data_IF_850062690321
#
_entry.id   IF_850062690321
#
_cell.length_a   1.000
_cell.length_b   1.000
_cell.length_c   1.000
_cell.angle_alpha   90.00
_cell.angle_beta   90.00
_cell.angle_gamma   90.00
#
_symmetry.space_group_name_H-M   'P 1'
#
loop_
_entity.id
_entity.type
_entity.pdbx_description
1 polymer ?
#
# COMPACT_ATOMS: atom_id res chain seq x y z
N UNK A 1 21.11 19.83 27.38
CA UNK A 1 21.38 19.67 25.72
C UNK A 1 20.77 18.21 25.19
N UNK A 2 19.65 18.27 24.53
CA UNK A 2 19.18 17.05 23.84
C UNK A 2 20.57 16.32 22.89
N UNK A 3 21.02 15.05 23.80
CA UNK A 3 22.02 14.40 23.18
C UNK A 3 21.31 13.39 22.31
N UNK A 4 21.67 14.20 20.79
CA UNK A 4 21.78 13.51 19.34
C UNK A 4 22.46 11.96 19.64
N UNK A 5 21.70 10.78 19.41
CA UNK A 5 22.45 10.03 19.45
C UNK A 5 22.35 9.08 17.94
N UNK A 6 23.35 9.83 16.91
CA UNK A 6 23.54 9.52 15.58
C UNK A 6 23.92 8.26 15.14
N UNK A 7 24.90 7.46 15.87
CA UNK A 7 24.57 6.18 15.53
C UNK A 7 23.42 5.08 15.76
N UNK A 8 22.83 5.30 16.48
CA UNK A 8 21.22 5.18 16.78
C UNK A 8 20.35 5.35 15.64
N UNK A 9 20.68 6.98 15.44
CA UNK A 9 19.85 7.23 13.85
C UNK A 9 20.21 6.80 12.70
N UNK A 10 21.07 6.51 12.62
CA UNK A 10 21.54 5.89 11.18
C UNK A 10 21.09 4.48 11.19
N UNK A 11 21.52 3.78 12.37
CA UNK A 11 20.92 2.33 12.26
C UNK A 11 19.46 2.39 12.04
N UNK A 12 18.77 2.98 12.77
CA UNK A 12 17.29 3.30 12.68
C UNK A 12 16.60 3.29 11.41
N UNK A 13 17.40 4.57 10.73
CA UNK A 13 16.99 4.75 8.79
C UNK A 13 17.65 3.73 8.35
N UNK A 14 18.37 2.88 8.38
CA UNK A 14 18.74 1.62 7.84
C UNK A 14 17.59 0.95 7.71
N UNK A 15 17.26 0.45 8.86
CA UNK A 15 16.22 -0.90 8.93
C UNK A 15 15.27 0.08 8.56
N UNK A 16 14.40 1.14 8.58
CA UNK A 16 13.68 1.43 7.90
C UNK A 16 14.07 1.45 6.25
N UNK A 17 14.86 2.35 5.92
CA UNK A 17 14.85 1.70 4.33
C UNK A 17 14.70 0.58 3.58
N UNK A 18 15.64 -0.39 4.89
CA UNK A 18 15.73 -2.26 4.37
C UNK A 18 14.20 -2.44 4.10
N UNK A 19 13.37 -2.25 5.14
CA UNK A 19 11.79 -2.87 5.34
C UNK A 19 11.22 -1.91 4.25
N UNK A 20 11.13 -0.74 3.76
CA UNK A 20 11.05 -0.21 2.92
C UNK A 20 11.31 -0.90 1.61
N UNK A 21 12.21 -0.97 1.40
CA UNK A 21 12.84 -1.70 -0.33
C UNK A 21 11.88 -3.48 -0.19
N UNK A 22 12.02 -3.97 1.41
CA UNK A 22 11.34 -5.28 1.07
C UNK A 22 9.94 -5.16 0.46
N UNK A 23 9.15 -3.93 1.06
CA UNK A 23 7.80 -3.74 0.95
C UNK A 23 7.27 -3.31 -0.30
N UNK A 24 8.50 -2.79 -1.23
CA UNK A 24 8.37 -2.06 -2.34
C UNK A 24 8.57 -3.29 -3.41
N UNK A 25 9.15 -4.47 -3.11
CA UNK A 25 9.19 -5.43 -3.76
C UNK A 25 7.80 -6.34 -3.33
N UNK A 26 7.75 -6.72 -2.38
CA UNK A 26 6.47 -7.39 -2.05
C UNK A 26 5.34 -6.21 -3.02
N UNK A 27 5.21 -5.35 -2.58
CA UNK A 27 3.89 -4.62 -3.88
C UNK A 27 4.22 -4.95 -5.09
N UNK A 28 5.58 -4.64 -5.81
CA UNK A 28 5.22 -5.11 -7.34
C UNK A 28 5.34 -6.90 -7.27
N UNK A 29 5.40 -7.62 -6.21
CA UNK A 29 5.17 -8.89 -6.77
C UNK A 29 3.53 -9.77 -7.02
N UNK A 30 3.19 -8.60 -5.93
CA UNK A 30 1.80 -8.90 -5.55
C UNK A 30 1.69 -10.19 -4.40
N UNK A 31 2.67 -9.72 -3.39
CA UNK A 31 2.83 -10.28 -2.57
C UNK A 31 1.68 -10.40 -0.84
N UNK A 32 0.90 -10.86 -0.33
CA UNK A 32 -0.04 -10.90 0.05
C UNK A 32 0.51 -11.17 2.09
N UNK A 33 1.90 -11.11 2.19
CA UNK A 33 2.29 -11.69 3.51
C UNK A 33 2.29 -10.49 4.53
N UNK A 34 1.56 -10.75 5.11
CA UNK A 34 0.89 -10.00 6.51
C UNK A 34 1.95 -8.65 6.95
N UNK A 35 2.63 -7.99 6.92
CA UNK A 35 3.36 -6.98 7.77
C UNK A 35 3.11 -7.02 8.97
N UNK A 36 4.46 -7.05 9.90
CA UNK A 36 4.17 -7.05 10.85
C UNK A 36 4.28 -5.07 11.43
N UNK A 37 3.74 -4.96 12.72
CA UNK A 37 3.23 -3.79 13.25
C UNK A 37 4.52 -2.98 13.31
N UNK A 38 4.62 -1.84 12.67
CA UNK A 38 5.66 -0.76 13.10
C UNK A 38 6.14 -1.02 14.64
N UNK A 39 7.33 -0.65 15.01
CA UNK A 39 7.58 -0.30 16.41
C UNK A 39 8.62 0.87 16.29
N UNK A 40 8.50 2.31 17.47
CA UNK A 40 9.40 3.10 16.95
C UNK A 40 10.17 3.14 17.75
N UNK A 41 12.20 2.89 17.45
CA UNK A 41 12.91 3.15 18.04
C UNK A 41 13.16 4.02 18.89
N UNK A 42 13.45 3.11 20.09
CA UNK A 42 14.03 3.88 21.49
C UNK A 42 15.02 4.67 21.61
N UNK A 43 15.05 5.63 22.39
CA UNK A 43 16.58 6.00 22.33
C UNK A 43 17.72 6.87 21.58
N UNK A 44 16.79 7.36 20.70
CA UNK A 44 17.16 8.59 19.60
C UNK A 44 17.72 10.04 19.51
N UNK A 45 16.50 10.34 20.63
CA UNK A 45 17.08 11.75 20.98
C UNK A 45 16.42 12.64 19.60
N UNK A 46 16.60 13.74 19.38
CA UNK A 46 16.77 14.68 18.56
C UNK A 46 17.32 14.44 17.43
N UNK A 47 17.40 13.87 15.98
CA UNK A 47 17.54 13.86 14.69
C UNK A 47 18.84 14.89 14.33
N UNK A 48 19.73 14.07 14.01
CA UNK A 48 20.79 14.86 13.41
C UNK A 48 20.73 15.74 12.08
N UNK A 49 21.02 17.12 12.06
CA UNK A 49 20.80 17.67 10.72
C UNK A 49 21.37 17.37 9.53
N UNK A 50 22.80 16.58 9.69
CA UNK A 50 23.15 15.57 8.73
C UNK A 50 22.39 14.69 8.25
N UNK A 51 21.37 14.21 8.92
CA UNK A 51 20.37 12.61 8.42
C UNK A 51 19.01 13.20 7.92
N UNK A 52 19.13 14.83 8.28
CA UNK A 52 17.47 15.32 8.02
C UNK A 52 17.08 15.03 6.56
N UNK A 53 17.63 15.44 5.56
CA UNK A 53 17.20 15.15 3.96
C UNK A 53 17.61 13.46 4.02
N UNK A 54 17.94 12.74 4.89
CA UNK A 54 17.93 11.15 4.40
C UNK A 54 16.05 11.20 4.88
N UNK A 55 16.45 11.39 6.18
CA UNK A 55 14.63 11.34 6.93
C UNK A 55 13.78 10.93 5.72
N UNK A 56 13.73 12.76 5.41
CA UNK A 56 12.90 13.45 4.61
C UNK A 56 12.75 12.55 3.48
N UNK A 57 13.63 12.10 2.19
CA UNK A 57 13.35 11.25 1.25
C UNK A 57 12.94 9.90 1.66
N UNK A 58 13.21 9.37 2.82
CA UNK A 58 12.26 8.46 3.11
C UNK A 58 10.85 8.39 3.32
N UNK A 59 10.97 9.94 4.33
CA UNK A 59 9.05 9.98 4.38
C UNK A 59 7.92 9.89 2.90
N UNK A 60 9.04 10.73 1.96
CA UNK A 60 8.39 11.30 0.48
C UNK A 60 8.12 9.68 -0.17
N UNK A 61 9.37 8.62 0.37
CA UNK A 61 9.20 7.28 -0.40
C UNK A 61 8.06 6.67 0.00
N UNK A 62 8.02 6.55 1.39
CA UNK A 62 6.57 5.82 2.17
C UNK A 62 5.76 6.42 1.67
N UNK A 63 5.81 7.91 1.38
CA UNK A 63 4.21 8.35 1.01
C UNK A 63 3.79 8.01 -0.20
N UNK A 64 4.97 8.03 -0.67
CA UNK A 64 4.37 7.23 -2.84
C UNK A 64 4.06 6.18 -2.68
N UNK A 65 4.68 5.05 -1.92
CA UNK A 65 4.08 3.45 -1.77
C UNK A 65 3.12 3.99 -1.33
N UNK A 66 2.56 4.41 -0.11
CA UNK A 66 1.55 4.28 0.19
C UNK A 66 0.09 4.94 -0.54
N UNK A 67 0.44 5.74 -0.93
CA UNK A 67 -0.71 6.19 -2.07
C UNK A 67 -0.96 5.45 -3.37
N UNK A 68 0.42 4.54 -3.70
CA UNK A 68 -0.08 3.60 -5.27
C UNK A 68 -0.56 2.33 -4.82
N UNK A 69 -0.65 2.27 -3.52
CA UNK A 69 -1.10 0.85 -2.86
C UNK A 69 -3.02 1.24 -2.72
N UNK A 70 -2.98 2.51 -1.93
CA UNK A 70 -4.55 2.89 -1.67
C UNK A 70 -5.27 2.77 -3.14
N UNK A 71 -4.60 3.57 -4.31
CA UNK A 71 -4.72 3.71 -5.72
C UNK A 71 -5.06 1.88 -6.41
N UNK A 72 -3.98 1.02 -6.17
CA UNK A 72 -4.51 -0.03 -6.75
C UNK A 72 -5.62 -1.25 -6.09
N UNK A 73 -5.69 -0.90 -4.54
CA UNK A 73 -7.02 -0.96 -3.98
C UNK A 73 -8.34 -0.82 -4.54
N UNK A 74 -8.11 0.61 -4.71
CA UNK A 74 -9.39 1.70 -5.24
C UNK A 74 -9.86 0.63 -6.75
N UNK A 75 -8.49 0.35 -7.57
CA UNK A 75 -8.94 -0.45 -8.24
C UNK A 75 -9.53 -1.42 -8.87
N UNK A 76 -8.88 -2.49 -7.87
CA UNK A 76 -9.52 -3.64 -7.64
C UNK A 76 -10.86 -3.51 -7.21
N UNK A 77 -11.40 -2.45 -6.33
CA UNK A 77 -12.63 -2.43 -5.70
C UNK A 77 -13.79 -2.33 -6.77
N UNK A 78 -12.95 -1.31 -7.71
CA UNK A 78 -13.82 -0.80 -9.34
C UNK A 78 -14.04 -2.20 -9.93
N UNK A 79 -12.79 -2.71 -10.59
CA UNK A 79 -13.31 -4.16 -11.07
C UNK A 79 -14.16 -5.10 -10.78
N UNK A 80 -13.80 -5.28 -9.19
CA UNK A 80 -15.29 -6.15 -8.59
C UNK A 80 -16.45 -5.71 -8.73
N UNK A 81 -16.83 -4.05 -8.48
CA UNK A 81 -18.01 -4.14 -9.20
C UNK A 81 -18.58 -4.11 -10.62
N UNK A 82 -17.42 -3.08 -11.26
CA UNK A 82 -17.48 -3.98 -12.63
C UNK A 82 -18.00 -5.21 -13.52
N UNK A 83 -17.48 -6.04 -12.54
CA UNK A 83 -18.03 -6.93 -12.97
C UNK A 83 -19.22 -7.99 -12.33
N UNK A 84 -19.36 -7.34 -11.07
CA UNK A 84 -20.93 -7.90 -10.36
C UNK A 84 -22.06 -6.83 -11.16
N UNK A 85 -21.70 -5.94 -12.09
CA UNK A 85 -22.81 -4.90 -12.66
C UNK A 85 -22.76 -5.74 -14.24
N UNK A 86 -21.53 -6.61 -14.76
CA UNK A 86 -21.33 -7.43 -16.11
C UNK A 86 -23.00 -8.54 -15.82
N UNK A 87 -22.44 -9.39 -15.01
CA UNK A 87 -22.85 -10.23 -14.27
C UNK A 87 -24.54 -10.03 -14.14
N UNK A 88 -25.07 -9.39 -13.66
CA UNK A 88 -26.56 -8.66 -13.20
C UNK A 88 -27.15 -7.83 -14.66
N UNK A 89 -26.20 -7.57 -15.76
CA UNK A 89 -27.03 -7.18 -16.83
C UNK A 89 -26.95 -8.62 -17.78
N UNK A 90 -26.18 -9.54 -17.62
CA UNK A 90 -26.23 -10.81 -18.25
C UNK A 90 -27.30 -12.00 -18.22
N UNK A 91 -27.55 -11.69 -16.59
CA UNK A 91 -29.26 -12.34 -15.56
C UNK A 91 -29.56 -11.80 -16.55
N UNK A 92 -30.44 -10.64 -16.17
CA UNK A 92 -31.51 -9.78 -17.06
C UNK A 92 -31.54 -10.27 -18.26
N UNK A 93 -30.69 -9.89 -19.60
CA UNK A 93 -30.66 -10.29 -20.73
C UNK A 93 -30.90 -11.50 -20.79
N UNK A 94 -30.54 -12.63 -20.40
CA UNK A 94 -31.12 -14.04 -20.63
C UNK A 94 -32.64 -14.49 -19.98
N UNK A 95 -32.65 -13.66 -19.08
CA UNK A 95 -34.32 -13.65 -18.81
C UNK A 95 -35.13 -12.76 -19.51
N UNK A 96 -35.26 -12.15 -20.11
CA UNK A 96 -35.51 -11.07 -21.06
C UNK A 96 -35.76 -12.34 -22.40
N UNK A 97 -34.68 -12.91 -22.81
CA UNK A 97 -34.87 -13.78 -23.73
C UNK A 97 -35.45 -15.11 -23.73
N UNK A 98 -35.36 -15.70 -22.63
CA UNK A 98 -36.45 -17.07 -21.96
C UNK A 98 -37.66 -16.55 -22.23
N UNK A 99 -38.12 -15.26 -21.54
CA UNK A 99 -39.49 -14.73 -21.24
C UNK A 99 -40.02 -14.63 -22.96
N UNK A 100 -39.08 -14.25 -23.88
CA UNK A 100 -39.57 -14.01 -25.53
C UNK A 100 -39.84 -15.29 -25.98
N UNK A 101 -39.20 -16.11 -25.91
CA UNK A 101 -38.80 -17.79 -26.50
C UNK A 101 -40.17 -18.23 -25.65
N UNK A 102 -40.56 -17.84 -24.52
CA UNK A 102 -41.83 -18.78 -23.92
C UNK A 102 -43.32 -17.91 -24.45
N UNK A 103 -43.43 -16.85 -25.21
CA UNK A 103 -44.66 -16.41 -24.70
C UNK A 103 -44.97 -16.42 -26.82
N UNK A 104 -44.20 -17.44 -27.53
CA UNK A 104 -44.68 -17.60 -28.66
C UNK A 104 -45.33 -19.13 -28.73
#
# INVERSE_FOLDING_TARGET
>A
MPTTNHAAWEAALTQMEDELNAHEADVRNGSTTPVAPWEPPENLGDLPPELADRAHHLIERINLLSTFVKYQLQALDADREHARRQEHKSTLNHAVAVFLDASV
#
